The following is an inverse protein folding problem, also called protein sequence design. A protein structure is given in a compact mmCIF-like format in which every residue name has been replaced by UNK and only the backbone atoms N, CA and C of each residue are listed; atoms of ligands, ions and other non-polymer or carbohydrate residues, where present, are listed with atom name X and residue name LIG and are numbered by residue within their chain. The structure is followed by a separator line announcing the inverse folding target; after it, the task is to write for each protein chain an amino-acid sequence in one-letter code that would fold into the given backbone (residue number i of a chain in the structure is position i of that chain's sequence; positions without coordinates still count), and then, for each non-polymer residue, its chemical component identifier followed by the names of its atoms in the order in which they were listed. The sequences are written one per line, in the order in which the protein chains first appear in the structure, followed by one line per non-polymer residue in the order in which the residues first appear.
data_IF_942729073857
#
_entry.id   IF_942729073857
#
_cell.length_a   1.000
_cell.length_b   1.000
_cell.length_c   1.000
_cell.angle_alpha   90.00
_cell.angle_beta   90.00
_cell.angle_gamma   90.00
#
_symmetry.space_group_name_H-M   'P 1'
#
loop_
_entity.id
_entity.type
_entity.pdbx_description
1 polymer ?
#
# COMPACT_ATOMS: atom_id res chain seq x y z
N UNK A 1 -40.27 7.18 3.82
CA UNK A 1 -38.48 6.80 4.05
C UNK A 1 -37.89 7.54 3.37
N UNK A 2 -37.98 7.97 2.26
CA UNK A 2 -36.48 8.85 1.38
C UNK A 2 -36.76 10.33 1.76
N UNK A 3 -37.88 10.97 1.85
CA UNK A 3 -38.06 12.09 2.24
C UNK A 3 -37.26 12.20 3.95
N UNK A 4 -37.35 11.22 5.03
CA UNK A 4 -36.93 11.56 6.27
C UNK A 4 -35.24 11.35 6.40
N UNK A 5 -34.69 10.44 5.27
CA UNK A 5 -33.77 9.97 5.14
C UNK A 5 -32.68 11.62 4.79
N UNK A 6 -33.56 12.42 3.43
CA UNK A 6 -33.05 13.28 3.05
C UNK A 6 -32.98 14.64 4.07
N UNK A 7 -33.94 14.87 5.10
CA UNK A 7 -33.94 15.62 6.06
C UNK A 7 -32.64 15.46 6.90
N UNK A 8 -32.69 14.35 7.46
CA UNK A 8 -31.31 13.55 7.98
C UNK A 8 -29.92 14.16 7.66
N UNK A 9 -29.85 13.97 6.22
CA UNK A 9 -28.46 14.29 5.59
C UNK A 9 -28.52 15.66 5.47
N UNK A 10 -29.76 16.56 5.01
CA UNK A 10 -29.56 17.78 5.30
C UNK A 10 -28.94 18.93 6.97
N UNK A 11 -29.38 18.03 7.80
CA UNK A 11 -29.32 18.42 8.93
C UNK A 11 -27.60 18.35 9.52
N UNK A 12 -26.98 17.02 9.14
CA UNK A 12 -25.67 16.93 9.31
C UNK A 12 -24.95 18.09 7.96
N UNK A 13 -25.55 18.00 7.18
CA UNK A 13 -24.64 19.26 6.42
C UNK A 13 -24.78 20.45 7.03
N UNK A 14 -25.41 20.90 7.79
CA UNK A 14 -25.56 22.16 8.60
C UNK A 14 -23.95 22.49 8.93
N UNK A 15 -22.92 21.26 9.67
CA UNK A 15 -21.98 21.19 10.15
C UNK A 15 -20.96 21.57 8.62
N UNK A 16 -20.23 22.21 8.74
CA UNK A 16 -19.27 22.01 7.63
C UNK A 16 -18.22 21.10 7.61
N UNK A 17 -17.73 20.83 8.71
CA UNK A 17 -17.18 19.34 8.39
C UNK A 17 -17.54 18.33 8.31
N UNK A 18 -19.18 17.65 8.12
CA UNK A 18 -19.52 16.70 7.77
C UNK A 18 -19.73 17.04 6.21
N UNK A 19 -20.11 18.19 5.87
CA UNK A 19 -20.41 19.16 4.85
C UNK A 19 -19.34 18.58 3.72
N UNK A 20 -18.35 18.92 4.01
CA UNK A 20 -17.06 18.91 3.30
C UNK A 20 -16.83 17.54 3.00
N UNK A 21 -16.46 16.57 4.03
CA UNK A 21 -16.34 15.15 3.93
C UNK A 21 -17.42 14.50 3.43
N UNK A 22 -18.44 14.90 3.26
CA UNK A 22 -19.31 13.54 2.15
C UNK A 22 -20.00 14.44 1.05
N UNK A 23 -20.05 15.96 0.68
CA UNK A 23 -20.70 16.57 -0.32
C UNK A 23 -20.51 15.74 -1.95
N UNK A 24 -19.32 15.17 -1.97
CA UNK A 24 -19.08 14.66 -3.02
C UNK A 24 -20.06 13.30 -3.13
N UNK A 25 -20.50 12.73 -2.49
CA UNK A 25 -20.89 11.17 -2.19
C UNK A 25 -22.65 11.71 -2.23
N UNK A 26 -22.80 12.65 -1.75
CA UNK A 26 -23.92 12.96 -1.58
C UNK A 26 -24.86 12.92 -2.79
N UNK A 27 -26.01 12.16 -3.32
CA UNK A 27 -26.53 12.14 -4.76
C UNK A 27 -27.58 13.13 -4.64
N UNK A 28 -27.93 14.34 -5.56
CA UNK A 28 -28.45 15.39 -5.11
C UNK A 28 -30.19 15.00 -6.14
N UNK A 29 -30.09 13.99 -6.76
CA UNK A 29 -31.32 13.05 -7.07
C UNK A 29 -31.95 12.73 -5.33
N UNK A 30 -31.23 12.31 -4.78
CA UNK A 30 -32.03 11.73 -3.37
C UNK A 30 -32.40 12.49 -2.19
N UNK A 31 -32.03 13.98 -2.28
CA UNK A 31 -32.69 15.09 -1.47
C UNK A 31 -33.68 15.78 -1.81
N UNK A 32 -34.38 15.18 -3.44
CA UNK A 32 -36.01 15.50 -4.05
C UNK A 32 -36.18 16.89 -4.06
N UNK A 33 -36.86 17.25 -2.81
CA UNK A 33 -37.66 18.70 -2.22
C UNK A 33 -36.64 19.44 -1.72
N UNK A 34 -35.36 19.06 -1.30
CA UNK A 34 -34.26 19.45 -0.23
C UNK A 34 -33.34 20.05 -1.05
N UNK A 35 -33.68 20.05 -2.01
CA UNK A 35 -32.38 20.43 -3.38
C UNK A 35 -31.77 22.56 -3.24
N UNK A 36 -33.05 22.99 -3.05
CA UNK A 36 -32.99 24.25 -2.69
C UNK A 36 -32.43 24.78 -1.23
N UNK A 37 -33.12 23.98 -0.59
CA UNK A 37 -32.37 23.98 0.70
C UNK A 37 -31.22 23.93 1.00
N UNK A 38 -30.67 22.90 0.76
CA UNK A 38 -29.62 22.19 0.26
C UNK A 38 -28.47 23.54 -0.06
N UNK A 39 -28.95 23.64 -1.67
CA UNK A 39 -27.98 24.99 -2.43
C UNK A 39 -27.44 25.89 -1.84
N UNK A 40 -28.46 26.42 -0.96
CA UNK A 40 -28.13 27.49 0.05
C UNK A 40 -27.04 27.43 1.12
N UNK A 41 -27.27 25.84 1.69
CA UNK A 41 -25.85 25.07 2.69
C UNK A 41 -24.78 25.53 1.63
N UNK A 42 -24.52 24.95 0.52
CA UNK A 42 -23.55 25.04 -0.83
C UNK A 42 -22.84 26.70 -0.97
N UNK A 43 -23.78 27.54 -0.99
CA UNK A 43 -23.77 28.92 -1.56
C UNK A 43 -23.21 29.22 -0.01
N UNK A 44 -23.49 29.19 1.14
CA UNK A 44 -23.76 29.58 2.37
C UNK A 44 -21.85 29.17 3.05
N UNK A 45 -21.54 28.06 2.74
CA UNK A 45 -20.25 27.76 3.13
C UNK A 45 -19.31 28.26 1.93
N UNK A 46 -19.41 28.44 0.86
CA UNK A 46 -18.51 29.15 -0.30
C UNK A 46 -18.44 30.48 -0.28
N UNK A 47 -19.86 31.31 0.16
CA UNK A 47 -19.44 32.81 0.88
C UNK A 47 -19.09 33.13 2.13
N UNK A 48 -19.18 32.62 3.21
CA UNK A 48 -18.49 32.39 4.26
C UNK A 48 -17.47 31.33 4.91
N UNK A 49 -16.61 31.40 4.46
CA UNK A 49 -15.29 30.54 4.93
C UNK A 49 -15.24 30.07 6.52
N UNK A 50 -15.20 31.22 7.08
CA UNK A 50 -14.98 31.14 8.57
C UNK A 50 -16.07 30.73 9.62
N UNK A 51 -17.70 30.22 8.87
CA UNK A 51 -18.74 29.47 9.36
C UNK A 51 -18.54 28.02 9.35
N UNK A 52 -18.23 27.34 10.99
CA UNK A 52 -18.49 26.40 11.00
C UNK A 52 -19.67 25.24 11.20
N UNK A 53 -20.37 26.01 11.42
CA UNK A 53 -22.26 25.36 11.19
C UNK A 53 -22.98 26.28 11.11
N UNK A 54 -24.41 26.06 10.81
CA UNK A 54 -25.09 26.70 9.87
C UNK A 54 -26.49 26.46 10.80
N UNK A 55 -27.20 27.58 11.83
CA UNK A 55 -27.94 27.80 12.71
C UNK A 55 -29.37 27.34 11.67
N UNK A 56 -30.26 26.70 11.95
CA UNK A 56 -32.03 26.66 11.06
C UNK A 56 -32.40 27.95 11.25
N UNK A 57 -32.34 28.85 11.70
CA UNK A 57 -32.78 30.23 11.70
C UNK A 57 -31.87 31.08 10.91
N UNK A 58 -30.81 30.55 10.80
CA UNK A 58 -29.88 31.28 9.88
C UNK A 58 -29.81 30.98 7.94
N UNK A 59 -30.42 29.63 8.08
CA UNK A 59 -30.24 29.03 7.20
C UNK A 59 -31.42 29.47 6.20
N UNK A 60 -32.44 29.50 7.09
CA UNK A 60 -34.19 30.12 6.53
C UNK A 60 -33.84 31.49 6.22
N UNK A 61 -32.56 32.33 6.93
CA UNK A 61 -32.53 33.74 6.72
C UNK A 61 -31.51 33.90 5.02
N UNK A 62 -30.56 33.28 5.27
CA UNK A 62 -30.04 32.98 4.33
C UNK A 62 -31.00 32.08 2.82
N UNK A 63 -31.67 31.36 3.29
CA UNK A 63 -32.63 31.07 1.97
C UNK A 63 -33.33 32.26 1.48
N UNK A 64 -34.00 33.23 2.42
CA UNK A 64 -34.80 34.20 1.65
C UNK A 64 -34.03 35.48 1.01
N UNK A 65 -32.43 35.29 1.62
CA UNK A 65 -31.73 36.23 0.77
C UNK A 65 -30.86 35.77 -0.60
N UNK A 66 -30.93 34.35 -0.75
CA UNK A 66 -30.60 34.23 -1.78
C UNK A 66 -31.31 34.06 -2.64
N UNK A 67 -32.88 34.03 -2.35
CA UNK A 67 -33.61 33.35 -3.34
C UNK A 67 -34.75 34.70 -2.93
N UNK A 68 -34.71 35.67 -3.18
CA UNK A 68 -35.50 37.03 -2.71
C UNK A 68 -36.95 37.28 -4.10
N UNK A 69 -36.75 36.69 -5.17
CA UNK A 69 -37.79 36.37 -6.18
C UNK A 69 -38.42 35.20 -6.11
N UNK A 70 -38.31 34.66 -5.35
CA UNK A 70 -39.35 33.36 -4.96
C UNK A 70 -40.58 33.24 -4.50
N UNK A 71 -41.65 32.55 -4.85
CA UNK A 71 -43.31 32.94 -4.21
C UNK A 71 -43.27 32.43 -2.96
N UNK A 72 -44.52 33.06 -2.06
CA UNK A 72 -44.38 32.90 -1.27
C UNK A 72 -44.50 31.35 -0.83
N UNK A 73 -45.23 30.09 -1.79
CA UNK A 73 -45.30 28.81 -2.13
C UNK A 73 -43.93 28.64 -1.04
N UNK A 74 -42.71 28.77 -1.92
CA UNK A 74 -41.78 28.47 -2.12
C UNK A 74 -40.88 28.51 -0.19
N UNK A 75 -41.11 29.87 -0.09
CA UNK A 75 -40.83 30.63 1.16
C UNK A 75 -41.39 29.98 2.24
N UNK A 76 -42.86 29.81 2.13
CA UNK A 76 -43.30 28.42 3.04
C UNK A 76 -42.78 27.29 3.12
N UNK A 77 -43.05 26.61 2.18
CA UNK A 77 -41.76 25.42 2.34
C UNK A 77 -40.53 25.22 2.56
N UNK A 78 -39.59 25.97 2.62
CA UNK A 78 -38.18 26.37 2.64
C UNK A 78 -38.85 26.60 4.82
N UNK A 79 -39.31 27.34 5.13
CA UNK A 79 -39.93 26.98 6.67
C UNK A 79 -40.24 26.41 7.25
N UNK A 80 -41.07 25.19 6.78
CA UNK A 80 -41.29 23.93 6.66
C UNK A 80 -40.43 22.89 7.22
N UNK A 81 -39.51 23.15 5.98
CA UNK A 81 -38.26 22.07 6.20
C UNK A 81 -37.01 22.74 7.40
N UNK A 82 -36.81 23.67 7.59
CA UNK A 82 -36.49 24.30 8.88
C UNK A 82 -36.85 23.95 9.96
N UNK A 83 -38.47 24.11 9.93
CA UNK A 83 -39.16 23.48 11.62
C UNK A 83 -38.83 21.86 11.26
N UNK A 84 -39.11 21.65 10.02
CA UNK A 84 -38.75 19.75 10.66
C UNK A 84 -37.20 19.19 10.58
N UNK A 85 -36.10 20.18 10.19
CA UNK A 85 -34.70 19.82 10.71
C UNK A 85 -34.64 19.96 11.67
N UNK A 86 -35.42 20.79 12.93
CA UNK A 86 -35.34 20.43 14.12
C UNK A 86 -35.81 19.59 14.91
N UNK A 87 -36.95 18.99 14.92
CA UNK A 87 -37.75 17.93 14.97
C UNK A 87 -36.76 16.26 14.90
N UNK A 88 -35.91 15.81 13.60
CA UNK A 88 -35.21 15.22 13.41
C UNK A 88 -34.21 14.72 14.58
N UNK A 89 -34.53 13.27 15.19
CA UNK A 89 -33.66 12.51 15.83
C UNK A 89 -32.39 11.86 14.57
N UNK A 90 -31.24 12.39 15.03
CA UNK A 90 -29.93 11.71 14.00
C UNK A 90 -29.30 10.94 14.52
N UNK A 91 -29.34 9.70 14.14
CA UNK A 91 -27.88 8.78 14.42
C UNK A 91 -27.14 9.08 13.01
N UNK A 92 -26.06 9.43 13.22
CA UNK A 92 -24.73 10.05 12.55
C UNK A 92 -24.27 9.13 11.36
N UNK A 93 -24.03 7.48 12.65
CA UNK A 93 -23.49 6.85 11.86
C UNK A 93 -24.63 5.84 10.79
N UNK A 94 -25.40 5.55 10.76
CA UNK A 94 -26.52 5.05 10.37
C UNK A 94 -26.55 5.90 8.87
N UNK A 95 -26.90 7.24 9.07
CA UNK A 95 -26.56 8.32 7.72
C UNK A 95 -25.24 8.18 7.33
N UNK A 96 -24.42 8.21 7.80
CA UNK A 96 -22.92 7.79 6.94
C UNK A 96 -23.10 6.84 6.13
N UNK A 97 -23.74 5.38 6.73
CA UNK A 97 -23.25 4.09 6.34
C UNK A 97 -24.40 4.59 5.05
N UNK A 98 -25.85 5.09 5.16
CA UNK A 98 -26.71 5.03 3.97
C UNK A 98 -26.16 6.11 2.83
N UNK A 99 -25.28 7.20 3.21
CA UNK A 99 -24.76 8.16 1.90
C UNK A 99 -23.91 6.95 1.35
N UNK A 100 -22.53 6.00 2.14
CA UNK A 100 -21.88 5.70 1.52
C UNK A 100 -22.35 4.21 0.55
N UNK A 101 -23.49 3.26 0.78
CA UNK A 101 -24.51 2.57 0.31
C UNK A 101 -24.79 3.40 -0.78
N UNK A 102 -25.75 4.39 -0.87
CA UNK A 102 -26.42 5.08 -1.97
C UNK A 102 -25.31 5.33 -3.35
N UNK A 103 -23.88 6.06 -3.00
CA UNK A 103 -23.13 6.12 -3.74
C UNK A 103 -22.16 5.19 -4.19
N UNK A 104 -22.18 3.72 -3.69
CA UNK A 104 -22.35 2.43 -3.76
C UNK A 104 -22.80 1.84 -5.57
N UNK A 105 -23.93 2.16 -4.30
CA UNK A 105 -25.41 1.80 -5.49
C UNK A 105 -24.89 2.77 -6.80
N UNK A 106 -24.83 3.88 -6.99
CA UNK A 106 -24.34 4.95 -8.35
C UNK A 106 -23.68 4.72 -9.00
N UNK A 107 -21.90 4.05 -8.19
CA UNK A 107 -21.36 3.71 -9.25
C UNK A 107 -21.19 2.54 -10.12
N UNK A 108 -21.87 1.39 -9.14
CA UNK A 108 -22.16 0.27 -9.70
C UNK A 108 -23.18 0.59 -10.61
N UNK A 109 -24.38 1.08 -10.63
CA UNK A 109 -25.03 1.53 -11.84
C UNK A 109 -24.43 2.28 -13.21
N UNK A 110 -23.40 3.49 -13.10
CA UNK A 110 -22.72 4.11 -14.17
C UNK A 110 -21.77 2.79 -14.75
N UNK A 111 -21.05 2.49 -13.61
CA UNK A 111 -20.46 1.01 -14.58
C UNK A 111 -21.33 0.30 -15.49
N UNK A 112 -22.15 -0.45 -15.38
CA UNK A 112 -23.47 -0.96 -15.61
C UNK A 112 -23.72 -0.88 -17.00
N UNK A 113 -23.88 0.67 -16.64
CA UNK A 113 -24.47 1.76 -17.83
C UNK A 113 -23.00 1.69 -19.16
N UNK A 114 -22.11 2.18 -18.60
CA UNK A 114 -20.85 1.73 -19.57
C UNK A 114 -20.42 0.70 -20.24
N UNK A 115 -20.29 -0.32 -19.57
CA UNK A 115 -20.11 -1.85 -20.00
C UNK A 115 -21.41 -1.97 -20.94
N UNK A 116 -22.17 -1.29 -20.57
CA UNK A 116 -23.61 -1.72 -21.93
C UNK A 116 -23.45 -0.74 -23.23
N UNK A 117 -22.68 0.29 -22.78
CA UNK A 117 -22.52 1.34 -24.15
C UNK A 117 -21.41 0.43 -24.72
N UNK A 118 -20.54 0.18 -24.35
CA UNK A 118 -19.20 -0.59 -24.78
C UNK A 118 -19.49 -1.81 -25.17
N UNK A 119 -20.48 -2.85 -24.92
CA UNK A 119 -21.27 -4.31 -25.48
C UNK A 119 -21.73 -3.73 -26.35
N UNK A 120 -22.77 -2.55 -27.32
CA UNK A 120 -23.08 -2.26 -28.04
C UNK A 120 -22.22 -1.41 -29.02
N UNK A 121 -21.02 -1.29 -28.91
CA UNK A 121 -20.31 -1.01 -30.04
C UNK A 121 -19.78 0.68 -29.71
N UNK A 122 -20.39 1.31 -28.63
CA UNK A 122 -19.45 2.29 -28.13
C UNK A 122 -18.33 2.71 -28.01
N UNK A 123 -17.51 3.71 -28.05
CA UNK A 123 -16.27 3.98 -27.90
C UNK A 123 -15.52 4.33 -26.74
N UNK A 124 -16.12 3.38 -25.71
CA UNK A 124 -15.86 3.53 -24.16
C UNK A 124 -14.45 1.97 -24.08
N UNK A 125 -13.76 2.85 -23.57
CA UNK A 125 -12.86 1.32 -22.63
C UNK A 125 -13.29 0.78 -21.79
N UNK A 126 -13.27 -0.41 -21.08
CA UNK A 126 -13.07 -1.30 -20.26
C UNK A 126 -12.34 -0.59 -19.07
N UNK A 127 -10.94 0.03 -19.48
CA UNK A 127 -10.36 1.07 -18.40
C UNK A 127 -10.58 1.71 -17.86
N UNK A 128 -12.04 2.04 -18.15
CA UNK A 128 -12.46 3.48 -17.86
C UNK A 128 -13.59 2.84 -16.76
N UNK A 129 -13.96 1.61 -16.87
CA UNK A 129 -15.35 1.39 -15.95
C UNK A 129 -14.29 0.73 -14.76
N UNK A 130 -13.17 0.33 -15.12
CA UNK A 130 -12.18 -0.43 -13.89
C UNK A 130 -11.95 0.96 -12.89
N UNK A 131 -11.72 1.90 -13.65
CA UNK A 131 -11.30 2.75 -12.89
C UNK A 131 -12.73 3.77 -12.09
N UNK A 132 -13.18 3.50 -12.54
CA UNK A 132 -15.09 4.33 -12.07
C UNK A 132 -15.16 2.97 -10.58
N UNK A 133 -14.98 1.85 -10.87
CA UNK A 133 -15.21 0.85 -9.50
C UNK A 133 -14.50 0.83 -8.53
N UNK A 134 -13.01 1.36 -9.23
CA UNK A 134 -11.81 1.09 -8.07
C UNK A 134 -11.91 3.08 -7.28
N UNK A 135 -12.55 3.82 -7.58
CA UNK A 135 -13.13 5.25 -6.80
C UNK A 135 -14.38 4.70 -5.41
N UNK A 136 -14.52 3.80 -5.50
CA UNK A 136 -15.22 2.88 -4.43
C UNK A 136 -13.77 2.87 -3.75
N UNK A 137 -12.70 2.08 -3.59
CA UNK A 137 -12.06 1.74 -2.78
C UNK A 137 -11.43 3.45 -2.47
N UNK A 138 -11.35 4.20 -2.61
CA UNK A 138 -10.90 6.03 -1.96
C UNK A 138 -11.72 6.62 -1.36
N UNK A 139 -12.67 5.76 -1.02
CA UNK A 139 -14.07 6.14 -0.49
C UNK A 139 -13.64 7.01 0.80
N UNK A 140 -12.61 6.68 1.31
CA UNK A 140 -11.73 6.29 2.94
C UNK A 140 -10.55 7.04 2.73
N UNK A 141 -10.33 8.02 1.80
CA UNK A 141 -8.88 9.37 1.61
C UNK A 141 -9.37 10.36 2.52
N UNK A 142 -10.10 10.54 3.52
CA UNK A 142 -9.74 11.73 4.10
C UNK A 142 -8.55 12.01 4.53
N UNK A 143 -8.20 13.47 4.32
CA UNK A 143 -6.91 14.17 4.95
C UNK A 143 -7.51 13.90 5.97
N UNK A 144 -6.55 13.17 6.69
CA UNK A 144 -6.37 12.60 8.48
C UNK A 144 -5.52 14.16 8.97
N UNK A 145 -5.69 14.70 9.55
CA UNK A 145 -4.78 15.40 10.58
C UNK A 145 -3.66 14.52 11.08
N UNK A 146 -2.48 14.61 10.87
CA UNK A 146 -1.59 13.72 11.92
C UNK A 146 -1.66 14.36 13.38
N UNK A 147 -1.39 13.45 14.29
CA UNK A 147 -0.98 14.10 15.75
C UNK A 147 -0.27 15.05 16.05
N UNK A 148 -0.03 16.16 16.57
CA UNK A 148 1.05 16.71 16.92
C UNK A 148 1.54 16.76 18.33
N UNK A 149 1.13 15.39 19.34
CA UNK A 149 1.30 15.21 20.59
C UNK A 149 2.93 14.51 20.37
N UNK A 150 4.00 15.02 20.60
CA UNK A 150 4.88 14.83 20.91
C UNK A 150 5.07 13.03 21.68
N UNK A 151 4.99 12.81 22.08
CA UNK A 151 4.52 11.48 23.19
C UNK A 151 4.22 10.62 22.34
N UNK A 152 2.99 10.56 21.52
CA UNK A 152 2.31 9.71 20.87
C UNK A 152 3.49 9.92 19.42
N UNK A 153 3.76 10.74 18.89
CA UNK A 153 5.07 10.23 17.68
C UNK A 153 6.32 9.75 18.45
N UNK A 154 6.78 10.00 19.25
CA UNK A 154 7.84 9.04 19.82
C UNK A 154 7.65 7.83 20.18
N UNK A 155 6.41 7.38 20.43
CA UNK A 155 6.28 6.00 20.47
C UNK A 155 5.54 5.34 19.10
N UNK A 156 4.96 5.98 18.12
CA UNK A 156 4.71 5.51 16.69
C UNK A 156 6.12 5.71 16.08
N UNK A 157 7.09 6.76 16.11
CA UNK A 157 8.35 6.29 15.59
C UNK A 157 9.68 5.16 16.55
N UNK A 158 9.40 4.58 17.26
CA UNK A 158 10.37 3.94 18.23
C UNK A 158 10.93 2.69 17.24
N UNK A 159 12.32 2.74 17.39
CA UNK A 159 12.70 1.32 16.25
C UNK A 159 12.18 0.33 17.05
N UNK A 160 12.14 0.18 18.20
CA UNK A 160 11.50 -1.37 18.70
C UNK A 160 10.72 -2.01 18.35
N UNK A 161 9.80 -0.96 17.18
CA UNK A 161 8.92 -1.62 16.36
C UNK A 161 9.12 -2.01 15.17
N UNK A 162 10.77 -1.62 14.65
CA UNK A 162 11.13 -1.91 13.13
C UNK A 162 11.33 -3.97 13.63
N UNK A 163 11.53 -4.38 11.92
CA UNK A 163 11.93 -5.79 12.21
C UNK A 163 13.67 -5.97 11.82
N UNK A 164 14.38 -6.40 12.45
CA UNK A 164 15.97 -6.08 12.37
C UNK A 164 16.62 -6.65 11.74
N UNK A 165 17.43 -6.29 10.75
CA UNK A 165 17.78 -7.61 10.16
C UNK A 165 19.19 -8.73 11.06
N UNK A 166 18.93 -9.73 10.37
CA UNK A 166 19.68 -10.66 11.28
C UNK A 166 21.74 -11.03 10.29
N UNK A 167 21.70 -10.51 9.51
CA UNK A 167 23.21 -10.62 8.98
C UNK A 167 23.68 -9.64 7.57
N UNK A 168 24.29 -8.82 7.41
CA UNK A 168 25.50 -8.53 8.25
C UNK A 168 24.96 -7.94 9.48
N UNK A 169 25.67 -7.79 10.54
CA UNK A 169 25.14 -7.12 12.09
C UNK A 169 24.91 -5.55 12.01
N UNK A 170 26.37 -4.72 11.01
CA UNK A 170 26.20 -3.53 10.53
C UNK A 170 25.36 -2.90 9.90
N UNK A 171 23.83 -4.03 9.21
CA UNK A 171 23.07 -3.26 8.51
C UNK A 171 22.18 -2.33 9.74
N UNK A 172 21.83 -3.24 10.71
CA UNK A 172 21.09 -2.95 11.94
C UNK A 172 21.40 -1.43 12.79
N UNK A 173 22.95 -1.26 13.00
CA UNK A 173 23.32 -0.11 13.29
C UNK A 173 23.44 0.89 12.32
N UNK A 174 22.74 0.74 10.84
CA UNK A 174 22.91 1.66 10.08
C UNK A 174 22.14 1.96 9.56
N UNK A 175 20.75 1.22 9.45
CA UNK A 175 19.67 1.45 9.03
C UNK A 175 18.34 1.05 10.01
N UNK A 176 18.74 0.64 11.58
CA UNK A 176 18.44 0.32 12.02
C UNK A 176 17.09 -0.82 12.60
N UNK A 177 16.93 -0.97 10.77
CA UNK A 177 15.52 -2.10 10.61
C UNK A 177 14.93 -1.80 9.79
N UNK A 178 13.68 -2.43 9.42
CA UNK A 178 12.53 -1.82 8.52
C UNK A 178 11.23 -2.18 9.29
N UNK A 179 10.16 -1.46 8.92
CA UNK A 179 8.67 -1.45 9.73
C UNK A 179 7.39 -1.72 8.89
N UNK A 180 6.25 -2.26 8.98
CA UNK A 180 5.15 -1.61 8.49
C UNK A 180 5.27 -0.70 7.59
N UNK A 181 4.16 -0.40 6.31
CA UNK A 181 4.08 0.66 5.69
C UNK A 181 6.27 1.00 4.71
N UNK A 182 6.63 0.30 5.48
CA UNK A 182 8.14 0.65 4.80
C UNK A 182 8.21 -0.31 2.83
N UNK A 183 8.73 0.20 1.92
CA UNK A 183 8.74 -0.63 0.97
C UNK A 183 10.37 -0.70 0.71
N UNK A 184 11.34 -1.50 0.24
CA UNK A 184 12.33 -2.10 0.20
C UNK A 184 12.48 -2.38 -0.90
N UNK A 185 14.01 -2.13 -1.84
CA UNK A 185 14.08 -2.48 -2.85
C UNK A 185 15.45 -3.63 -2.69
N UNK A 186 15.77 -4.77 -3.15
CA UNK A 186 16.86 -5.60 -3.12
C UNK A 186 17.29 -5.78 -4.49
N UNK A 187 18.53 -4.87 -4.78
CA UNK A 187 18.98 -5.67 -6.33
C UNK A 187 20.62 -6.05 -6.79
N UNK A 188 20.02 -6.74 -7.41
CA UNK A 188 21.92 -7.45 -8.12
C UNK A 188 21.98 -7.73 -9.52
N UNK A 189 23.48 -8.06 -9.95
CA UNK A 189 23.50 -9.12 -10.82
C UNK A 189 22.73 -10.26 -10.90
N UNK A 190 22.46 -11.41 -11.62
CA UNK A 190 22.18 -12.50 -11.59
C UNK A 190 23.42 -13.40 -10.66
N UNK A 191 22.90 -13.97 -10.11
CA UNK A 191 24.41 -14.75 -9.45
C UNK A 191 25.27 -14.30 -8.59
N UNK A 192 24.72 -12.79 -8.00
CA UNK A 192 25.23 -12.07 -6.76
C UNK A 192 24.70 -12.65 -5.53
N UNK A 193 23.82 -13.60 -5.62
CA UNK A 193 23.32 -13.83 -4.02
C UNK A 193 21.74 -13.25 -3.51
N UNK A 194 21.40 -12.27 -4.67
CA UNK A 194 19.87 -11.73 -4.18
C UNK A 194 18.90 -12.36 -3.38
N UNK A 195 19.03 -14.23 -3.93
CA UNK A 195 18.03 -15.18 -3.04
C UNK A 195 18.56 -15.29 -1.89
N UNK A 196 19.84 -15.64 -1.78
CA UNK A 196 20.37 -16.07 -0.31
C UNK A 196 19.94 -14.73 0.33
N UNK A 197 20.52 -13.58 0.03
CA UNK A 197 19.86 -12.37 0.86
C UNK A 197 18.90 -12.33 1.64
N UNK A 198 17.61 -12.30 0.37
CA UNK A 198 15.89 -12.52 0.92
C UNK A 198 16.01 -13.99 1.90
N UNK A 199 16.18 -15.10 1.63
CA UNK A 199 16.25 -15.97 2.49
C UNK A 199 16.52 -16.14 3.68
N UNK A 200 18.27 -15.35 3.58
CA UNK A 200 19.04 -15.44 5.03
C UNK A 200 18.23 -14.28 5.73
N UNK A 201 17.41 -13.21 4.95
CA UNK A 201 16.93 -12.56 6.48
C UNK A 201 15.16 -12.93 6.63
N UNK A 202 14.89 -13.85 6.08
CA UNK A 202 13.87 -14.28 6.03
C UNK A 202 13.72 -15.46 7.34
N UNK A 203 14.79 -16.66 7.04
CA UNK A 203 14.78 -17.84 7.71
C UNK A 203 16.06 -18.29 8.27
N UNK A 204 17.35 -17.08 8.13
CA UNK A 204 18.71 -17.44 9.15
C UNK A 204 18.13 -17.01 10.30
N UNK A 205 19.06 -17.40 11.17
CA UNK A 205 19.60 -17.47 12.68
C UNK A 205 19.21 -15.93 12.90
N UNK A 206 18.09 -15.81 14.10
CA UNK A 206 17.65 -14.66 14.02
C UNK A 206 16.78 -13.90 13.00
N UNK A 207 16.41 -14.08 11.89
CA UNK A 207 16.00 -13.69 11.09
C UNK A 207 14.39 -13.29 11.49
N UNK A 208 13.36 -12.68 9.98
CA UNK A 208 12.43 -12.09 10.48
C UNK A 208 11.56 -12.48 11.04
N UNK A 209 11.27 -14.42 10.47
CA UNK A 209 10.28 -15.65 11.37
C UNK A 209 10.89 -15.82 12.71
N UNK A 210 11.94 -15.95 13.09
CA UNK A 210 11.81 -15.65 14.88
C UNK A 210 11.87 -14.07 15.59
N UNK A 211 11.39 -13.34 15.33
CA UNK A 211 10.82 -11.90 15.58
C UNK A 211 9.52 -12.36 16.50
N UNK A 212 9.05 -12.17 17.78
CA UNK A 212 8.04 -12.44 18.04
C UNK A 212 7.32 -11.43 17.81
N UNK A 213 7.46 -10.23 17.71
CA UNK A 213 7.02 -9.06 16.76
C UNK A 213 6.20 -9.52 15.12
N UNK A 214 6.65 -10.68 14.42
CA UNK A 214 6.23 -11.18 13.12
C UNK A 214 5.37 -12.57 13.54
N UNK A 215 4.40 -12.38 12.71
CA UNK A 215 3.14 -14.56 12.79
C UNK A 215 3.29 -14.32 11.46
N UNK A 216 2.88 -13.51 10.17
CA UNK A 216 3.12 -13.64 9.01
C UNK A 216 4.17 -13.55 7.47
N UNK A 217 4.66 -14.00 6.77
CA UNK A 217 5.46 -13.89 6.05
C UNK A 217 5.48 -14.12 4.89
N UNK A 218 4.59 -13.43 3.83
CA UNK A 218 4.25 -14.10 2.26
C UNK A 218 5.78 -13.73 1.03
N UNK A 219 5.49 -15.14 0.68
CA UNK A 219 6.97 -15.01 -0.09
C UNK A 219 6.10 -15.07 -1.93
N UNK A 220 6.06 -14.19 -2.49
CA UNK A 220 5.84 -14.75 -3.95
C UNK A 220 6.78 -14.81 -5.20
N UNK A 221 6.53 -16.46 -5.62
CA UNK A 221 8.02 -15.91 -6.39
C UNK A 221 7.53 -16.64 -7.59
N UNK A 222 8.23 -15.64 -8.63
CA UNK A 222 7.91 -16.02 -9.93
C UNK A 222 9.26 -16.12 -10.68
N UNK A 223 10.48 -16.38 -10.19
CA UNK A 223 11.54 -16.58 -11.11
C UNK A 223 12.21 -17.94 -10.85
N UNK A 224 12.13 -18.76 -9.90
CA UNK A 224 12.44 -20.42 -9.49
C UNK A 224 11.49 -20.66 -9.24
N UNK A 225 11.15 -22.16 -9.17
CA UNK A 225 10.22 -22.89 -8.13
C UNK A 225 10.18 -22.98 -6.84
N UNK A 226 9.16 -22.39 -6.23
CA UNK A 226 8.95 -22.52 -5.28
C UNK A 226 9.57 -23.29 -4.00
N UNK A 227 9.39 -24.52 -4.14
CA UNK A 227 10.22 -25.97 -3.57
C UNK A 227 11.33 -25.35 -3.46
N UNK A 228 11.91 -25.39 -4.58
CA UNK A 228 13.47 -24.60 -4.39
C UNK A 228 13.86 -23.65 -3.25
N UNK A 229 12.98 -22.65 -3.14
CA UNK A 229 12.91 -21.57 -1.98
C UNK A 229 12.80 -21.80 -0.89
N UNK A 230 12.15 -22.91 -0.53
CA UNK A 230 11.21 -23.44 0.57
C UNK A 230 12.88 -24.22 1.02
N UNK A 231 13.57 -24.87 0.18
CA UNK A 231 14.19 -25.79 0.67
C UNK A 231 15.49 -24.89 1.48
N UNK A 232 15.72 -23.74 0.47
CA UNK A 232 16.54 -23.00 0.46
C UNK A 232 16.84 -22.37 2.00
N UNK A 233 15.40 -21.76 2.69
CA UNK A 233 15.00 -21.27 3.61
C UNK A 233 14.95 -22.61 4.64
N UNK A 234 14.91 -23.77 4.43
CA UNK A 234 15.29 -24.63 5.49
C UNK A 234 16.70 -25.05 5.58
N UNK A 235 17.87 -25.26 4.43
CA UNK A 235 19.35 -24.86 4.62
C UNK A 235 19.58 -23.59 5.61
N UNK A 236 18.85 -22.51 5.46
CA UNK A 236 19.25 -21.08 5.84
C UNK A 236 18.84 -21.32 7.46
N UNK A 237 17.44 -21.95 8.20
CA UNK A 237 17.34 -21.56 9.48
C UNK A 237 18.46 -22.88 10.54
N UNK A 238 18.67 -24.06 9.34
CA UNK A 238 18.94 -24.87 9.86
C UNK A 238 20.69 -25.21 10.20
N UNK A 239 21.37 -23.89 9.27
CA UNK A 239 22.50 -23.88 9.01
C UNK A 239 23.39 -25.05 8.42
N UNK A 240 22.78 -25.78 7.68
CA UNK A 240 23.18 -26.92 7.17
C UNK A 240 23.31 -27.17 5.35
N UNK A 241 24.28 -27.69 5.07
CA UNK A 241 23.97 -27.83 3.77
C UNK A 241 23.35 -28.80 2.75
N UNK A 242 22.80 -28.85 1.64
CA UNK A 242 22.36 -29.92 0.98
C UNK A 242 22.59 -31.49 1.77
N UNK A 243 23.79 -31.51 1.29
CA UNK A 243 24.53 -32.73 1.95
C UNK A 243 24.21 -33.22 3.14
N UNK A 244 24.21 -32.56 4.20
CA UNK A 244 24.49 -32.56 5.88
C UNK A 244 22.40 -32.75 5.65
N UNK A 245 21.72 -31.95 5.43
CA UNK A 245 20.31 -32.13 5.39
C UNK A 245 19.69 -33.57 4.61
N UNK A 246 20.73 -34.42 4.02
CA UNK A 246 20.30 -35.29 3.19
C UNK A 246 20.35 -36.54 4.51
N UNK A 247 21.79 -36.17 4.92
CA UNK A 247 22.16 -37.52 6.34
C UNK A 247 21.63 -36.67 7.44
N UNK A 248 20.99 -36.09 7.56
CA UNK A 248 20.42 -35.33 8.87
C UNK A 248 19.37 -34.85 8.78
N UNK A 249 17.86 -35.52 8.33
CA UNK A 249 16.98 -34.81 7.89
C UNK A 249 16.07 -34.49 9.11
N UNK A 250 15.75 -35.46 10.51
CA UNK A 250 15.51 -35.01 11.23
C UNK A 250 15.71 -33.83 11.79
N UNK A 251 17.39 -33.32 12.35
CA UNK A 251 17.67 -32.06 12.27
C UNK A 251 17.31 -30.57 11.55
N UNK A 252 17.55 -31.09 10.44
CA UNK A 252 17.25 -29.72 9.52
C UNK A 252 15.15 -29.59 10.09
N UNK A 253 14.61 -30.39 9.88
CA UNK A 253 13.50 -30.50 10.54
C UNK A 253 12.86 -29.75 11.47
N UNK A 254 13.46 -30.14 12.73
CA UNK A 254 13.45 -30.02 14.28
C UNK A 254 13.71 -27.88 14.36
N UNK A 255 14.73 -27.28 13.35
CA UNK A 255 15.15 -25.86 13.43
C UNK A 255 13.81 -25.76 12.31
N UNK A 256 13.52 -26.07 11.09
CA UNK A 256 12.29 -25.74 10.58
C UNK A 256 10.97 -25.32 11.11
N UNK A 257 10.83 -26.17 12.18
CA UNK A 257 9.36 -26.39 12.82
C UNK A 257 9.30 -25.10 13.49
N UNK A 258 10.30 -24.43 13.75
CA UNK A 258 10.29 -23.19 14.83
C UNK A 258 9.56 -22.18 14.08
N UNK A 259 9.79 -22.28 12.19
CA UNK A 259 9.11 -20.69 11.94
C UNK A 259 8.48 -21.56 10.68
N UNK A 260 8.52 -22.21 10.47
CA UNK A 260 7.46 -23.00 8.96
C UNK A 260 6.11 -22.14 9.26
N UNK A 261 5.41 -22.59 10.23
CA UNK A 261 3.90 -21.96 10.54
C UNK A 261 3.62 -20.71 10.09
N UNK A 262 5.02 -19.88 10.03
CA UNK A 262 4.96 -18.19 9.91
C UNK A 262 5.09 -17.96 8.69
N UNK A 263 5.52 -18.76 7.66
CA UNK A 263 6.16 -18.25 6.52
C UNK A 263 5.73 -19.50 4.93
N UNK A 264 4.71 -18.21 4.30
CA UNK A 264 3.89 -18.82 3.36
C UNK A 264 4.32 -18.43 1.87
N UNK A 265 5.15 -19.59 1.48
CA UNK A 265 5.33 -19.03 -0.28
C UNK A 265 4.71 -19.80 -1.34
N UNK A 266 4.76 -18.73 -2.32
CA UNK A 266 3.49 -19.11 -3.34
C UNK A 266 4.17 -19.09 -4.61
N UNK A 267 3.50 -19.38 -5.81
CA UNK A 267 3.80 -19.73 -7.26
C UNK A 267 2.60 -18.63 -7.77
N UNK A 268 3.65 -17.87 -8.27
CA UNK A 268 3.33 -16.60 -8.65
C UNK A 268 3.81 -16.27 -10.34
N UNK A 269 3.68 -17.49 -11.09
CA UNK A 269 4.01 -16.71 -12.27
C UNK A 269 3.00 -15.69 -13.01
N UNK A 270 1.68 -15.52 -12.78
CA UNK A 270 0.79 -14.59 -13.37
C UNK A 270 0.05 -14.11 -12.92
N UNK A 271 1.32 -13.74 -11.65
CA UNK A 271 0.78 -12.74 -10.56
C UNK A 271 0.45 -11.12 -10.74
N UNK A 272 -0.26 -10.46 -10.43
CA UNK A 272 -0.50 -9.50 -10.88
C UNK A 272 -0.49 -8.45 -9.37
N UNK A 273 -0.55 -6.95 -10.00
CA UNK A 273 -0.20 -6.60 -8.42
C UNK A 273 -1.29 -6.03 -7.93
N UNK A 274 -2.85 -6.56 -8.53
CA UNK A 274 -4.07 -6.50 -7.68
C UNK A 274 -4.05 -7.52 -6.84
N UNK A 275 -3.69 -8.85 -7.33
CA UNK A 275 -3.62 -10.26 -6.38
C UNK A 275 -2.50 -9.80 -5.19
N UNK A 276 -1.96 -9.15 -5.10
CA UNK A 276 -0.82 -9.01 -3.81
C UNK A 276 -1.26 -7.78 -3.06
N UNK A 277 -2.31 -7.27 -3.48
CA UNK A 277 -3.00 -6.29 -2.98
C UNK A 277 -4.53 -6.84 -2.18
N UNK A 278 -4.96 -7.37 -2.80
CA UNK A 278 -6.33 -8.54 -2.55
C UNK A 278 -5.42 -9.68 -1.02
N UNK A 279 -4.42 -10.39 -1.41
CA UNK A 279 -3.98 -10.80 -0.66
C UNK A 279 -3.53 -10.19 0.45
N UNK A 280 -2.90 -8.84 0.92
CA UNK A 280 -2.40 -8.06 1.85
C UNK A 280 -3.68 -7.67 2.39
N UNK A 281 -5.03 -7.55 1.61
CA UNK A 281 -6.45 -7.29 2.37
C UNK A 281 -6.86 -8.22 2.87
N UNK A 282 -6.22 -9.58 2.29
CA UNK A 282 -7.83 -10.60 2.92
C UNK A 282 -6.68 -11.55 4.50
N UNK A 283 -5.42 -11.47 3.86
CA UNK A 283 -4.23 -12.12 5.20
C UNK A 283 -3.43 -11.35 6.42
N UNK A 284 -3.81 -10.15 5.55
CA UNK A 284 -2.63 -8.84 6.45
C UNK A 284 -1.37 -9.58 6.92
N UNK A 285 -0.29 -9.69 5.84
CA UNK A 285 0.95 -10.00 6.21
C UNK A 285 1.58 -9.14 7.41
N UNK A 286 2.69 -9.51 7.86
CA UNK A 286 3.39 -8.39 8.70
C UNK A 286 4.30 -8.26 7.63
N UNK A 287 5.10 -9.03 6.46
CA UNK A 287 6.03 -8.91 5.38
C UNK A 287 5.71 -9.78 4.74
N UNK A 288 6.23 -8.89 3.17
CA UNK A 288 5.67 -9.22 2.14
C UNK A 288 7.14 -9.12 0.89
N UNK A 289 7.57 -10.24 0.57
CA UNK A 289 8.85 -10.56 -0.42
C UNK A 289 7.89 -10.87 -1.45
N UNK A 290 8.92 -10.03 -2.72
CA UNK A 290 8.51 -10.17 -4.12
C UNK A 290 9.57 -10.55 -4.74
N UNK A 291 9.96 -11.97 -5.50
CA UNK A 291 11.08 -12.68 -5.96
C UNK A 291 10.73 -13.12 -7.41
N UNK A 292 10.52 -12.23 -8.37
CA UNK A 292 11.29 -10.97 -8.97
C UNK A 292 9.80 -9.52 -9.28
N UNK A 293 10.07 -8.08 -8.51
CA UNK A 293 9.07 -7.29 -8.84
C UNK A 293 8.65 -6.84 -10.17
N UNK A 294 9.97 -7.09 -11.08
CA UNK A 294 10.12 -6.28 -12.16
C UNK A 294 9.00 -7.35 -13.24
N UNK A 295 8.59 -9.26 -12.98
CA UNK A 295 7.99 -9.75 -13.57
C UNK A 295 6.39 -9.85 -12.86
N UNK A 296 6.24 -8.99 -12.08
CA UNK A 296 4.97 -8.63 -11.71
C UNK A 296 3.84 -8.20 -12.64
N UNK A 297 3.22 -8.74 -13.11
CA UNK A 297 1.79 -8.21 -14.31
C UNK A 297 1.10 -7.11 -13.45
N UNK A 298 0.83 -5.98 -14.48
CA UNK A 298 -0.07 -5.19 -14.19
C UNK A 298 -1.17 -4.98 -15.34
N UNK A 299 -2.04 -4.75 -14.82
CA UNK A 299 -3.44 -5.00 -16.22
C UNK A 299 -3.07 -3.27 -16.69
N UNK A 300 -3.69 -3.19 -17.92
CA UNK A 300 -3.72 -2.15 -18.58
C UNK A 300 -3.34 -2.05 -19.72
N UNK A 301 -3.02 -0.61 -20.58
CA UNK A 301 -2.22 -0.35 -21.84
C UNK A 301 -0.94 0.59 -21.59
N UNK A 302 -0.14 0.39 -21.43
CA UNK A 302 1.10 1.16 -21.09
C UNK A 302 1.86 1.52 -22.22
N UNK A 303 2.36 2.74 -22.36
CA UNK A 303 2.94 2.98 -23.91
C UNK A 303 4.68 2.94 -23.61
N UNK A 304 5.32 2.28 -22.77
CA UNK A 304 6.38 1.58 -22.90
C UNK A 304 6.65 0.72 -21.59
N UNK A 305 7.27 -0.32 -21.23
CA UNK A 305 7.83 -1.15 -20.22
C UNK A 305 8.02 0.04 -19.31
N UNK A 306 9.14 0.97 -19.11
CA UNK A 306 9.49 1.74 -18.36
C UNK A 306 7.97 2.66 -17.58
N UNK A 307 7.37 2.48 -18.41
CA UNK A 307 6.06 3.11 -17.28
C UNK A 307 5.43 2.13 -16.91
N UNK A 308 5.30 0.76 -17.44
CA UNK A 308 4.61 -0.41 -16.74
C UNK A 308 5.47 -0.95 -15.35
N UNK A 309 6.96 -0.28 -15.36
CA UNK A 309 7.36 -0.78 -14.11
C UNK A 309 7.40 0.39 -13.17
N UNK A 310 7.53 1.67 -13.61
CA UNK A 310 6.94 2.40 -12.52
C UNK A 310 5.73 2.54 -12.04
N UNK A 311 4.55 2.65 -12.93
CA UNK A 311 3.18 2.39 -12.04
C UNK A 311 3.46 1.14 -11.47
N UNK A 312 3.89 -0.60 -11.34
CA UNK A 312 4.66 -1.86 -10.33
C UNK A 312 4.69 -1.14 -9.19
N UNK A 313 6.17 -0.40 -9.19
CA UNK A 313 6.65 0.19 -7.98
C UNK A 313 6.23 1.15 -7.21
N UNK A 314 5.09 1.69 -7.79
CA UNK A 314 4.15 2.83 -7.27
C UNK A 314 3.32 2.39 -6.43
N UNK A 315 2.39 1.05 -7.34
CA UNK A 315 1.13 0.58 -6.74
C UNK A 315 1.85 -0.08 -5.52
N UNK A 316 2.92 -0.96 -5.65
CA UNK A 316 3.43 -1.58 -4.58
C UNK A 316 4.01 -0.77 -3.63
N UNK A 317 4.02 0.31 -3.42
CA UNK A 317 4.74 1.27 -2.33
C UNK A 317 3.18 1.74 -1.88
N UNK A 318 2.10 2.15 -2.73
CA UNK A 318 0.93 2.36 -2.15
C UNK A 318 0.38 1.43 -1.18
N UNK A 319 0.27 -0.02 -1.33
CA UNK A 319 -0.07 -1.32 -0.95
C UNK A 319 0.68 -1.30 0.58
N UNK A 320 1.92 -0.90 0.29
CA UNK A 320 2.66 -1.29 1.50
C UNK A 320 2.55 -0.06 2.58
N UNK A 321 1.75 0.91 2.27
CA UNK A 321 1.52 2.10 3.01
C UNK A 321 0.07 1.95 3.62
N UNK A 322 -0.76 1.65 2.65
CA UNK A 322 -1.83 1.50 3.00
C UNK A 322 -2.41 0.50 3.46
N UNK A 323 -2.17 -0.97 3.42
CA UNK A 323 -2.54 -2.12 4.24
C UNK A 323 -1.42 -2.18 4.83
N UNK A 324 -0.41 -1.16 5.52
CA UNK A 324 0.47 -1.21 6.96
C UNK A 324 1.65 -2.75 6.96
N UNK A 325 1.57 -2.91 5.72
CA UNK A 325 2.89 -3.92 5.35
C UNK A 325 4.13 -3.80 4.92
N UNK A 326 5.71 -4.30 5.41
CA UNK A 326 6.75 -4.85 5.54
C UNK A 326 6.79 -4.72 4.01
N UNK A 327 7.27 -4.22 3.32
CA UNK A 327 7.44 -5.13 1.88
C UNK A 327 9.28 -5.13 1.25
N UNK A 328 9.20 -6.29 0.46
CA UNK A 328 10.83 -6.36 -0.23
C UNK A 328 9.94 -6.50 -2.11
N UNK A 329 10.50 -6.00 -2.23
CA UNK A 329 11.10 -6.09 -3.66
C UNK A 329 12.42 -6.27 -4.54
N UNK A 330 12.31 -7.47 -5.30
CA UNK A 330 13.66 -8.45 -5.35
C UNK A 330 13.89 -7.84 -6.80
N UNK A 331 15.03 -7.16 -7.51
CA UNK A 331 14.90 -6.98 -9.12
C UNK A 331 16.23 -7.55 -9.51
N UNK A 332 16.79 -7.22 -10.87
CA UNK A 332 17.41 -7.17 -11.01
C UNK A 332 18.77 -5.73 -11.37
N UNK A 333 19.77 -5.66 -11.62
CA UNK A 333 21.10 -4.81 -11.91
C UNK A 333 21.32 -5.20 -13.46
N UNK A 334 21.24 -4.09 -13.95
CA UNK A 334 21.82 -4.00 -15.34
C UNK A 334 23.15 -4.04 -15.97
N UNK A 335 23.54 -3.96 -16.79
CA UNK A 335 24.96 -4.75 -16.98
C UNK A 335 26.18 -3.81 -16.33
N UNK A 336 25.49 -2.44 -16.46
CA UNK A 336 26.69 -1.51 -15.65
C UNK A 336 26.95 -1.56 -14.26
N UNK A 337 26.16 -2.76 -13.75
CA UNK A 337 26.59 -3.30 -12.36
C UNK A 337 27.64 -4.76 -12.31
N UNK A 338 27.97 -4.80 -13.56
CA UNK A 338 28.76 -6.15 -13.77
C UNK A 338 30.24 -5.77 -13.28
N UNK A 339 31.04 -6.89 -12.27
CA UNK A 339 32.23 -6.62 -11.83
C UNK A 339 32.62 -5.31 -10.83
N UNK A 340 31.36 -5.52 -10.03
CA UNK A 340 31.25 -3.93 -9.48
C UNK A 340 31.25 -4.31 -7.85
N UNK A 341 31.83 -3.96 -6.66
CA UNK A 341 31.94 -4.56 -6.02
C UNK A 341 31.05 -2.87 -4.97
N UNK A 342 30.96 -2.04 -5.67
CA UNK A 342 30.07 -1.00 -5.46
C UNK A 342 29.11 -0.78 -6.03
N UNK A 343 27.72 -0.70 -6.12
CA UNK A 343 26.60 -0.36 -7.06
C UNK A 343 25.63 0.79 -6.46
N UNK A 344 25.22 1.47 -7.50
CA UNK A 344 24.18 2.15 -6.79
C UNK A 344 22.47 2.44 -7.52
N UNK A 345 21.49 3.04 -7.05
CA UNK A 345 20.26 2.83 -7.37
C UNK A 345 20.47 2.79 -9.36
N UNK A 346 21.31 3.29 -9.78
CA UNK A 346 21.16 3.94 -10.78
C UNK A 346 21.99 2.90 -11.97
N UNK A 347 22.28 1.59 -11.30
CA UNK A 347 22.37 0.45 -11.99
C UNK A 347 21.62 -0.30 -12.11
N UNK A 348 20.20 -0.56 -11.76
CA UNK A 348 19.02 -0.96 -11.48
C UNK A 348 18.77 -0.70 -12.88
N UNK A 349 17.84 -2.54 -13.47
CA UNK A 349 17.79 -2.47 -14.84
C UNK A 349 16.29 -1.64 -15.07
N UNK A 350 16.27 -1.19 -15.78
CA UNK A 350 14.62 -0.78 -16.53
C UNK A 350 14.30 0.76 -15.97
N UNK A 351 13.33 0.79 -15.61
CA UNK A 351 13.23 2.47 -14.50
C UNK A 351 14.02 2.71 -13.80
N UNK A 352 15.15 3.13 -13.84
CA UNK A 352 16.12 3.43 -12.59
C UNK A 352 15.93 4.52 -11.35
N UNK A 353 15.35 5.48 -12.20
CA UNK A 353 15.02 6.82 -11.51
C UNK A 353 13.39 6.52 -10.98
N UNK A 354 12.55 5.80 -11.71
CA UNK A 354 11.02 5.59 -11.34
C UNK A 354 10.77 4.43 -10.03
N UNK A 355 11.87 3.63 -10.10
CA UNK A 355 11.82 2.52 -8.94
C UNK A 355 12.56 3.40 -7.85
N UNK A 356 13.58 3.84 -7.87
CA UNK A 356 14.38 4.76 -6.86
C UNK A 356 13.30 5.75 -6.09
N UNK A 357 12.38 6.32 -6.65
CA UNK A 357 11.74 7.37 -6.26
C UNK A 357 10.74 6.51 -4.90
N UNK A 358 10.49 5.73 -5.34
CA UNK A 358 9.13 4.62 -4.78
C UNK A 358 9.82 4.45 -3.45
N UNK A 359 11.04 3.62 -3.49
CA UNK A 359 11.10 3.25 -2.13
C UNK A 359 11.82 3.88 -1.15
N UNK A 360 11.92 2.96 0.15
CA UNK A 360 12.25 3.98 1.56
C UNK A 360 14.03 3.33 1.69
N UNK A 361 13.96 2.30 1.54
CA UNK A 361 15.37 1.25 1.59
C UNK A 361 15.58 1.28 0.32
N UNK A 362 16.82 0.77 -0.44
CA UNK A 362 17.78 0.43 -1.65
C UNK A 362 18.91 -0.43 -0.97
N UNK A 363 18.98 -1.72 -0.95
CA UNK A 363 20.19 -2.41 -0.96
C UNK A 363 20.83 -2.38 -1.98
N UNK A 364 22.19 -2.32 -2.53
CA UNK A 364 22.27 -2.72 -3.91
C UNK A 364 23.28 -4.31 -3.28
N UNK A 365 23.28 -5.53 -3.91
CA UNK A 365 24.52 -6.64 -3.83
C UNK A 365 25.70 -6.25 -4.84
N UNK A 366 26.83 -5.44 -4.44
CA UNK A 366 27.75 -5.82 -4.97
C UNK A 366 28.82 -7.05 -5.53
N UNK A 367 29.42 -7.75 -6.57
CA UNK A 367 29.99 -8.78 -6.28
C UNK A 367 30.88 -8.64 -7.42
N UNK A 368 32.85 -8.81 -7.28
CA UNK A 368 33.55 -8.37 -7.79
C UNK A 368 33.69 -10.14 -8.73
N UNK A 369 33.81 -9.83 -9.80
CA UNK A 369 34.19 -11.16 -10.67
C UNK A 369 35.77 -11.93 -10.10
N UNK A 370 35.76 -12.73 -10.28
CA UNK A 370 37.30 -13.60 -10.01
C UNK A 370 38.14 -13.53 -10.66
N UNK A 371 38.98 -12.95 -11.12
CA UNK A 371 39.89 -12.84 -11.90
C UNK A 371 41.31 -14.66 -12.02
N UNK A 372 41.11 -14.78 -11.27
CA UNK A 372 42.15 -16.11 -10.72
C UNK A 372 41.46 -17.58 -10.25
N UNK A 373 40.23 -17.51 -10.56
CA UNK A 373 39.62 -19.41 -10.57
C UNK A 373 39.45 -19.13 -9.34
N UNK A 374 39.56 -18.53 -8.22
CA UNK A 374 39.60 -19.14 -6.67
C UNK A 374 37.49 -17.87 -6.48
N UNK A 375 37.04 -19.16 -5.39
CA UNK A 375 35.58 -18.16 -4.98
C UNK A 375 35.57 -17.13 -4.20
N UNK A 376 35.46 -16.15 -5.09
CA UNK A 376 35.38 -15.44 -4.03
C UNK A 376 33.70 -15.12 -3.29
N UNK A 377 33.39 -15.20 -1.80
CA UNK A 377 32.71 -15.18 -1.06
C UNK A 377 32.13 -13.55 -0.71
N UNK A 378 33.36 -13.08 -0.37
CA UNK A 378 32.63 -11.25 -0.17
C UNK A 378 31.50 -11.12 -1.32
N UNK A 379 31.14 -10.11 -0.75
CA UNK A 379 29.57 -9.53 -0.58
C UNK A 379 29.48 -8.15 -0.22
N UNK A 380 29.20 -6.84 -0.86
CA UNK A 380 29.00 -5.80 -0.66
C UNK A 380 27.56 -5.21 -0.96
N UNK A 381 26.98 -5.05 0.66
CA UNK A 381 25.87 -4.36 0.74
C UNK A 381 26.09 -3.00 0.52
N UNK A 382 25.36 -2.10 -0.51
CA UNK A 382 25.47 -0.84 -0.74
C UNK A 382 24.34 0.00 -0.81
N UNK A 383 23.71 0.79 0.02
CA UNK A 383 23.28 1.59 0.90
C UNK A 383 22.67 3.33 0.27
N UNK A 384 22.28 2.93 -1.29
CA UNK A 384 22.24 3.36 -2.46
C UNK A 384 20.94 4.90 -1.86
N UNK A 385 19.78 4.32 -1.18
CA UNK A 385 18.74 5.13 -0.29
C UNK A 385 18.60 4.54 0.73
N UNK A 386 18.09 5.46 1.88
CA UNK A 386 18.18 5.25 3.13
C UNK A 386 17.34 6.27 3.79
N UNK A 387 15.55 6.43 3.42
CA UNK A 387 14.82 7.65 4.30
C UNK A 387 14.89 6.80 5.66
N UNK A 388 15.15 6.19 6.22
CA UNK A 388 14.92 5.50 7.66
C UNK A 388 15.89 6.31 8.46
N UNK A 389 17.09 6.42 8.32
CA UNK A 389 18.52 6.88 8.80
C UNK A 389 18.78 7.91 8.18
N UNK A 390 18.62 7.99 7.26
CA UNK A 390 19.76 9.01 5.95
C UNK A 390 20.91 8.38 6.04
N UNK A 391 21.50 7.56 6.66
CA UNK A 391 22.72 6.91 5.94
C UNK A 391 23.02 6.30 5.06
N UNK A 392 24.08 6.40 4.32
CA UNK A 392 24.34 5.86 2.95
C UNK A 392 25.92 5.30 3.23
N UNK A 393 26.18 4.37 2.32
CA UNK A 393 27.20 3.87 2.32
C UNK A 393 26.85 2.04 1.95
N UNK A 394 28.46 1.48 2.60
CA UNK A 394 28.91 0.18 2.19
C UNK A 394 29.27 -0.82 3.35
N UNK A 395 28.62 -1.71 3.04
CA UNK A 395 28.93 -2.84 4.28
C UNK A 395 29.19 -4.16 3.47
N UNK A 396 30.80 -4.21 4.01
CA UNK A 396 30.92 -5.59 3.50
C UNK A 396 30.95 -7.09 4.74
N UNK A 397 30.25 -8.26 3.31
CA UNK A 397 30.22 -9.36 4.24
C UNK A 397 30.36 -10.41 3.46
N UNK A 398 30.04 -11.86 3.99
CA UNK A 398 30.02 -13.00 3.18
C UNK A 398 29.07 -13.10 3.08
N UNK A 399 28.91 -14.25 1.79
CA UNK A 399 27.93 -15.03 1.45
C UNK A 399 28.51 -16.51 1.71
N UNK A 400 27.58 -17.44 1.91
CA UNK A 400 27.96 -19.02 2.06
C UNK A 400 26.60 -19.51 1.49
N UNK A 401 26.73 -20.20 -0.22
CA UNK A 401 25.72 -20.09 -1.01
C UNK A 401 24.91 -21.44 -0.68
N UNK A 402 25.85 -22.59 -0.05
CA UNK A 402 25.86 -23.72 -0.07
C UNK A 402 24.91 -23.95 1.41
N UNK A 403 24.49 -23.10 1.93
CA UNK A 403 23.49 -22.64 3.26
C UNK A 403 22.58 -21.73 3.18
N UNK A 404 22.78 -20.99 1.93
CA UNK A 404 21.82 -19.97 1.38
C UNK A 404 21.75 -18.65 2.99
N UNK A 405 23.18 -18.27 3.64
CA UNK A 405 23.46 -17.56 4.45
C UNK A 405 24.09 -16.15 4.05
N UNK A 406 24.09 -15.14 4.85
CA UNK A 406 25.13 -14.24 4.60
C UNK A 406 25.33 -14.26 6.39
N UNK A 407 26.53 -13.68 6.48
CA UNK A 407 28.00 -13.66 7.98
C UNK A 407 28.48 -12.47 7.52
N UNK A 408 28.72 -11.99 8.85
CA UNK A 408 29.85 -10.69 8.75
C UNK A 408 31.03 -11.25 8.57
#
# INVERSE_FOLDING_TARGET
MKDLMALKIVKLCLKREFYQKYRKKIQKSSLSNLLDVYGVIEKTFKELPDCNEILPDDLYLNYLTYNPTNTQANKDKAMQVVTDLDKVDINEDNVVMTIQEMHKSQLVHEAAQKCLDIYKGGDGEVQSVIKLLQQEDNIGDSITEVTKDLDELLKEMDYSNLFTFNAPSQLNDCVKGVGKGHFTIIFARPESGKTAFWINMVAGPNGFAYQEKVNNIAVFCNEEKPTRNVFRLIQSCSDMTRRHIDEEPTLANEEWKKIRDKIHVYDCKDFTVESIDSYCEEYKPDIVVIDQLDKVELSGSFNSGHEKLREIYKLTRDISSRRDVCMFGICQASSDAHDKNHISFDTMEGSKTGKAAEADLIIGIGKKDDWEGEEDFTRTLCISKNKLTGWHGIIACKIVPSKSRYID
#
